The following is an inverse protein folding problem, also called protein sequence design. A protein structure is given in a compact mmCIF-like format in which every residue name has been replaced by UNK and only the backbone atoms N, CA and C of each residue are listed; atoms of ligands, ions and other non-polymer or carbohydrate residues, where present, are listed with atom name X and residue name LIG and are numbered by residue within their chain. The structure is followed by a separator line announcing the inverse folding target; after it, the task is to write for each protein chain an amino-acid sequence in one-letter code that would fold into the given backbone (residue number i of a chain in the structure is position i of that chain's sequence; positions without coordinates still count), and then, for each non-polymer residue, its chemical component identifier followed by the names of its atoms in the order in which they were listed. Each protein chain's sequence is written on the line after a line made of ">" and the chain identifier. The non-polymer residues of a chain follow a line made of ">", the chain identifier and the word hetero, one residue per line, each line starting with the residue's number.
data_IF_431503226998
#
_entry.id   IF_431503226998
#
_cell.length_a   1.000
_cell.length_b   1.000
_cell.length_c   1.000
_cell.angle_alpha   90.00
_cell.angle_beta   90.00
_cell.angle_gamma   90.00
#
_symmetry.space_group_name_H-M   'P 1'
#
loop_
_entity.id
_entity.type
_entity.pdbx_description
1 polymer ?
#
# COMPACT_ATOMS: atom_id res chain seq x y z
N UNK A 1 -68.69 4.68 -3.70
CA UNK A 1 -68.58 5.00 -2.26
C UNK A 1 -67.62 4.29 -2.02
N UNK A 2 -65.65 5.24 -2.91
CA UNK A 2 -64.62 4.71 -2.29
C UNK A 2 -64.18 6.32 -2.36
N UNK A 3 -65.19 7.77 -2.40
CA UNK A 3 -64.75 9.04 -2.34
C UNK A 3 -64.94 10.05 -1.65
N UNK A 4 -65.88 9.03 -0.36
CA UNK A 4 -65.94 9.53 0.98
C UNK A 4 -65.15 9.59 2.13
N UNK A 5 -63.62 8.79 1.92
CA UNK A 5 -62.96 9.03 2.86
C UNK A 5 -61.71 10.31 2.53
N UNK A 6 -62.71 11.69 2.54
CA UNK A 6 -61.83 12.80 2.57
C UNK A 6 -61.33 13.07 4.00
N UNK A 7 -59.96 12.90 3.92
CA UNK A 7 -59.47 13.37 4.96
C UNK A 7 -59.63 14.68 5.66
N UNK A 8 -60.37 15.16 6.65
CA UNK A 8 -60.78 16.65 6.70
C UNK A 8 -59.51 17.34 6.70
N UNK A 9 -59.96 18.34 6.79
CA UNK A 9 -58.75 19.75 5.77
C UNK A 9 -57.75 19.78 7.04
N UNK A 10 -58.12 19.58 8.11
CA UNK A 10 -57.57 19.40 9.69
C UNK A 10 -56.56 17.79 9.81
N UNK A 11 -56.25 17.12 8.67
CA UNK A 11 -55.22 15.42 8.79
C UNK A 11 -54.20 16.36 7.92
N UNK A 12 -54.42 17.07 6.51
CA UNK A 12 -53.41 17.43 5.45
C UNK A 12 -51.81 18.08 5.91
N UNK A 13 -52.22 18.64 6.86
CA UNK A 13 -51.10 19.59 7.80
C UNK A 13 -50.01 18.48 8.45
N UNK A 14 -50.75 17.50 8.99
CA UNK A 14 -49.97 16.49 9.70
C UNK A 14 -49.36 15.56 8.49
N UNK A 15 -50.02 15.31 7.39
CA UNK A 15 -49.52 14.09 6.05
C UNK A 15 -48.23 14.78 5.74
N UNK A 16 -48.61 16.23 5.04
CA UNK A 16 -47.84 17.03 4.85
C UNK A 16 -46.52 17.25 5.70
N UNK A 17 -46.33 16.97 7.03
CA UNK A 17 -44.75 17.38 7.86
C UNK A 17 -44.03 15.85 7.85
N UNK A 18 -45.15 15.20 7.78
CA UNK A 18 -44.86 12.70 7.80
C UNK A 18 -43.67 13.37 6.58
N UNK A 19 -44.53 13.73 5.21
CA UNK A 19 -44.12 13.60 3.86
C UNK A 19 -42.43 14.85 3.93
N UNK A 20 -42.53 15.63 4.79
CA UNK A 20 -41.27 16.56 4.64
C UNK A 20 -40.76 15.79 5.86
N UNK A 21 -40.45 15.61 6.43
CA UNK A 21 -39.64 14.49 7.34
C UNK A 21 -39.04 13.10 6.71
N UNK A 22 -40.28 12.47 5.99
CA UNK A 22 -39.43 11.47 5.59
C UNK A 22 -38.54 12.15 4.07
N UNK A 23 -38.79 13.02 3.39
CA UNK A 23 -37.45 13.51 2.50
C UNK A 23 -36.49 14.22 3.00
N UNK A 24 -36.74 13.94 4.40
CA UNK A 24 -35.08 15.26 5.30
C UNK A 24 -34.56 13.92 5.16
N UNK A 25 -35.36 13.06 5.95
CA UNK A 25 -34.34 11.75 6.13
C UNK A 25 -33.90 10.83 5.05
N UNK A 26 -34.36 11.31 3.53
CA UNK A 26 -33.70 10.64 2.59
C UNK A 26 -32.73 11.37 2.68
N UNK A 27 -32.74 12.74 2.33
CA UNK A 27 -31.56 13.63 2.12
C UNK A 27 -30.59 13.24 3.25
N UNK A 28 -30.42 12.95 4.18
CA UNK A 28 -29.49 12.76 5.17
C UNK A 28 -29.08 11.32 4.79
N UNK A 29 -29.93 10.73 4.36
CA UNK A 29 -29.21 9.03 4.30
C UNK A 29 -28.24 9.18 2.98
N UNK A 30 -28.43 10.51 2.09
CA UNK A 30 -27.62 10.35 1.03
C UNK A 30 -26.55 10.89 1.34
N UNK A 31 -26.30 11.66 1.92
CA UNK A 31 -25.61 12.61 2.28
C UNK A 31 -24.14 11.69 3.37
N UNK A 32 -24.75 10.78 4.26
CA UNK A 32 -24.29 9.95 5.10
C UNK A 32 -23.42 8.38 3.97
N UNK A 33 -24.53 8.46 2.93
CA UNK A 33 -23.56 7.65 1.95
C UNK A 33 -22.69 7.85 1.49
N UNK A 34 -22.30 9.56 0.49
CA UNK A 34 -21.57 9.63 0.16
C UNK A 34 -20.19 10.27 0.74
N UNK A 35 -20.59 10.49 2.29
CA UNK A 35 -19.40 10.33 3.83
C UNK A 35 -18.98 9.02 4.13
N UNK A 36 -19.52 8.02 3.98
CA UNK A 36 -19.33 6.29 3.63
C UNK A 36 -18.11 5.98 2.61
N UNK A 37 -18.72 6.30 1.43
CA UNK A 37 -18.05 6.48 0.60
C UNK A 37 -16.61 6.76 0.25
N UNK A 38 -16.78 8.32 0.89
CA UNK A 38 -15.34 8.96 0.75
C UNK A 38 -14.22 8.32 2.05
N UNK A 39 -14.72 8.22 2.55
CA UNK A 39 -14.13 7.47 4.01
C UNK A 39 -13.43 6.33 3.66
N UNK A 40 -14.22 5.20 3.12
CA UNK A 40 -14.00 3.93 2.41
C UNK A 40 -12.74 4.29 1.18
N UNK A 41 -12.91 5.42 0.62
CA UNK A 41 -12.20 5.61 0.06
C UNK A 41 -10.50 6.08 0.25
N UNK A 42 -10.64 7.02 1.07
CA UNK A 42 -9.29 7.13 2.25
C UNK A 42 -9.17 6.04 2.81
N UNK A 43 -9.25 5.11 3.08
CA UNK A 43 -9.27 4.24 3.72
C UNK A 43 -8.19 2.81 2.87
N UNK A 44 -8.99 2.57 1.86
CA UNK A 44 -8.37 2.30 1.06
C UNK A 44 -6.84 2.67 0.44
N UNK A 45 -6.88 4.38 -0.13
CA UNK A 45 -5.48 5.05 -0.26
C UNK A 45 -4.49 4.97 1.67
N UNK A 46 -5.17 4.72 2.51
CA UNK A 46 -3.89 4.56 3.63
C UNK A 46 -3.59 3.07 3.45
N UNK A 47 -4.51 1.68 2.95
CA UNK A 47 -3.90 0.25 2.84
C UNK A 47 -3.02 0.36 1.42
N UNK A 48 -3.19 1.13 0.52
CA UNK A 48 -2.02 1.36 -0.99
C UNK A 48 -0.82 2.05 0.09
N UNK A 49 -0.89 2.76 0.63
CA UNK A 49 0.44 3.66 1.45
C UNK A 49 0.94 2.63 1.64
N UNK A 50 0.20 2.08 2.72
CA UNK A 50 1.19 0.62 3.87
C UNK A 50 1.29 -0.46 2.81
N UNK A 51 0.75 -0.15 1.85
CA UNK A 51 1.57 -1.54 1.05
C UNK A 51 2.48 -0.75 -0.15
N UNK A 52 2.71 0.67 -0.60
CA UNK A 52 3.69 1.05 -0.78
C UNK A 52 4.61 1.06 -0.20
N UNK A 53 4.55 1.12 1.00
CA UNK A 53 6.03 1.32 2.15
C UNK A 53 6.40 -0.09 2.20
N UNK A 54 5.79 -1.55 2.41
CA UNK A 54 5.69 -2.53 2.32
C UNK A 54 6.72 -3.41 1.05
N UNK A 55 5.96 -3.07 0.36
CA UNK A 55 6.60 -3.15 -1.00
C UNK A 55 8.15 -2.66 -1.68
N UNK A 56 8.16 -0.96 -0.59
CA UNK A 56 9.65 -0.26 -0.79
C UNK A 56 10.31 -1.24 0.34
N UNK A 57 10.30 -1.45 1.46
CA UNK A 57 11.34 -2.22 2.13
C UNK A 57 11.65 -3.39 1.71
N UNK A 58 10.71 -4.45 0.97
CA UNK A 58 10.94 -6.00 0.37
C UNK A 58 11.76 -5.77 -0.63
N UNK A 59 11.88 -4.95 -1.34
CA UNK A 59 12.83 -4.50 -2.94
C UNK A 59 13.67 -3.98 -2.21
N UNK A 60 13.98 -3.23 -1.19
CA UNK A 60 15.44 -2.67 -0.66
C UNK A 60 16.08 -3.81 -0.10
N UNK A 61 15.51 -4.63 0.46
CA UNK A 61 15.89 -5.90 0.60
C UNK A 61 16.85 -7.06 -0.07
N UNK A 62 15.51 -7.07 -0.96
CA UNK A 62 15.99 -7.77 -2.06
C UNK A 62 16.52 -7.41 -3.42
N UNK A 63 16.95 -6.20 -3.58
CA UNK A 63 17.84 -5.28 -4.12
C UNK A 63 19.10 -5.56 -3.74
N UNK A 64 19.39 -5.74 -2.35
CA UNK A 64 20.87 -5.64 -1.73
C UNK A 64 20.97 -7.47 -2.25
N UNK A 65 19.89 -8.27 -1.49
CA UNK A 65 20.27 -10.25 -1.59
C UNK A 65 20.49 -10.44 -2.43
N UNK A 66 20.14 -9.84 -3.50
CA UNK A 66 19.96 -10.41 -4.96
C UNK A 66 21.34 -10.79 -5.53
N UNK A 67 21.87 -9.79 -5.75
CA UNK A 67 23.49 -9.75 -6.11
C UNK A 67 24.44 -10.53 -5.14
N UNK A 68 24.25 -10.09 -4.27
CA UNK A 68 25.18 -10.55 -2.98
C UNK A 68 25.14 -12.35 -3.07
N UNK A 69 24.09 -12.68 -2.91
CA UNK A 69 23.81 -14.32 -3.17
C UNK A 69 23.88 -14.93 -4.50
N UNK A 70 24.09 -14.48 -5.73
CA UNK A 70 24.20 -14.66 -6.83
C UNK A 70 25.90 -14.80 -6.94
N UNK A 71 26.27 -13.67 -6.08
CA UNK A 71 28.25 -13.82 -6.20
C UNK A 71 28.48 -14.81 -5.06
N UNK A 72 27.82 -15.38 -3.84
CA UNK A 72 28.35 -16.35 -3.13
C UNK A 72 27.86 -17.55 -3.95
N UNK A 73 26.68 -17.34 -4.46
CA UNK A 73 26.41 -19.01 -5.69
C UNK A 73 27.27 -19.17 -6.70
N UNK A 74 28.09 -18.05 -7.45
CA UNK A 74 29.06 -18.28 -8.37
C UNK A 74 30.39 -18.78 -7.37
N UNK A 75 30.78 -18.51 -6.39
CA UNK A 75 31.98 -18.63 -5.60
C UNK A 75 31.68 -19.94 -4.78
N UNK A 76 30.67 -20.48 -4.56
CA UNK A 76 30.04 -21.52 -3.69
C UNK A 76 29.98 -23.01 -4.41
N UNK A 77 30.23 -22.32 -6.32
CA UNK A 77 30.24 -23.90 -7.26
C UNK A 77 31.85 -24.54 -7.24
N UNK A 78 31.31 -25.11 -6.77
CA UNK A 78 33.49 -26.42 -6.64
C UNK A 78 33.83 -26.28 -8.12
N UNK A 79 34.36 -25.04 -8.74
CA UNK A 79 35.27 -24.73 -9.63
C UNK A 79 36.77 -25.10 -8.96
N UNK A 80 36.78 -26.25 -9.41
CA UNK A 80 38.48 -26.38 -9.10
C UNK A 80 39.73 -25.65 -9.69
N UNK A 81 39.25 -24.80 -10.56
CA UNK A 81 40.36 -23.88 -11.30
C UNK A 81 39.60 -22.68 -11.65
N UNK A 82 39.22 -22.23 -10.38
CA UNK A 82 39.33 -20.51 -10.60
C UNK A 82 40.38 -20.07 -10.00
N UNK A 83 41.30 -19.07 -11.19
CA UNK A 83 42.27 -18.55 -11.22
C UNK A 83 42.98 -17.32 -10.60
N UNK A 84 41.64 -16.82 -10.04
CA UNK A 84 41.34 -16.11 -9.00
C UNK A 84 41.36 -16.66 -7.43
N UNK A 85 41.58 -17.63 -6.82
CA UNK A 85 41.51 -18.22 -5.87
C UNK A 85 43.04 -18.74 -5.42
N UNK A 86 43.72 -18.49 -6.55
CA UNK A 86 45.29 -18.83 -6.40
C UNK A 86 45.85 -17.86 -5.50
N UNK A 87 45.48 -16.82 -5.85
CA UNK A 87 45.69 -15.32 -4.90
C UNK A 87 45.64 -15.44 -3.85
N UNK A 88 46.44 -15.21 -2.84
CA UNK A 88 46.09 -15.18 -1.61
C UNK A 88 44.99 -14.16 -0.73
N UNK A 89 45.23 -12.70 -1.69
CA UNK A 89 44.16 -11.92 -1.26
C UNK A 89 43.06 -12.10 -1.79
N UNK A 90 42.58 -12.98 -2.97
CA UNK A 90 41.01 -12.91 -3.34
C UNK A 90 39.67 -13.42 -2.31
N UNK A 91 40.02 -14.15 -1.55
CA UNK A 91 38.75 -14.09 -0.82
C UNK A 91 38.70 -13.14 0.35
N UNK A 92 39.52 -12.56 1.08
CA UNK A 92 39.55 -10.88 1.35
C UNK A 92 38.49 -9.93 0.01
N UNK A 93 39.03 -9.83 -0.64
CA UNK A 93 39.17 -8.91 -2.28
C UNK A 93 37.69 -9.05 -2.42
N UNK A 94 36.73 -10.10 -2.78
CA UNK A 94 35.83 -10.30 -2.93
C UNK A 94 34.75 -10.24 -1.50
N UNK A 95 35.39 -10.35 -0.20
CA UNK A 95 34.17 -9.72 0.44
C UNK A 95 34.62 -8.26 1.18
N UNK A 96 35.57 -7.84 0.55
CA UNK A 96 35.20 -5.60 0.27
C UNK A 96 34.78 -5.85 -0.72
N UNK A 97 34.36 -6.39 -1.74
CA UNK A 97 33.57 -6.22 -3.33
C UNK A 97 32.32 -6.42 -2.77
N UNK A 98 31.76 -7.56 -2.07
CA UNK A 98 30.56 -7.51 -1.38
C UNK A 98 30.12 -6.39 -0.61
N UNK A 99 30.50 -6.38 0.69
CA UNK A 99 30.52 -4.74 1.32
C UNK A 99 30.08 -3.68 0.93
N UNK A 100 31.68 -3.31 -0.14
CA UNK A 100 31.39 -1.69 -0.98
C UNK A 100 30.09 -2.10 -1.37
N UNK A 101 29.74 -3.03 -2.60
CA UNK A 101 28.51 -3.34 -2.80
C UNK A 101 27.46 -2.70 -2.28
N UNK A 102 27.65 -3.73 -1.27
CA UNK A 102 25.68 -3.39 0.11
C UNK A 102 25.85 -1.63 0.78
N UNK A 103 27.15 -1.15 0.46
CA UNK A 103 27.17 0.04 1.40
C UNK A 103 26.89 1.09 0.28
N UNK A 104 27.51 0.43 -1.18
CA UNK A 104 26.89 2.01 -2.31
C UNK A 104 25.22 1.47 -2.89
N UNK A 105 24.80 0.42 -2.50
CA UNK A 105 23.55 0.45 -2.57
C UNK A 105 22.34 0.68 -1.51
N UNK A 106 23.06 0.94 -0.24
CA UNK A 106 22.53 1.59 0.55
C UNK A 106 22.69 2.98 0.79
N UNK A 107 23.57 3.28 0.87
CA UNK A 107 24.02 4.87 0.41
C UNK A 107 22.87 5.74 -0.74
N UNK A 108 22.55 4.53 -1.99
CA UNK A 108 21.90 5.52 -3.16
C UNK A 108 20.20 5.17 -2.39
N UNK A 109 19.88 4.12 -1.80
CA UNK A 109 18.92 4.21 -1.25
C UNK A 109 18.42 5.38 -0.30
N UNK A 110 19.64 5.33 0.35
CA UNK A 110 19.06 6.59 1.52
C UNK A 110 18.79 8.07 0.48
N UNK A 111 20.00 8.02 -0.46
CA UNK A 111 20.24 9.52 -1.48
C UNK A 111 18.58 9.59 -1.51
N UNK A 112 17.84 8.73 -2.31
CA UNK A 112 16.68 8.62 -3.27
C UNK A 112 15.70 8.91 -2.39
N UNK A 113 15.73 8.97 -0.81
CA UNK A 113 14.53 9.22 0.15
C UNK A 113 13.80 8.51 -0.15
N UNK A 114 14.24 7.08 -0.28
CA UNK A 114 13.39 5.73 -0.12
C UNK A 114 13.17 5.70 1.32
N UNK A 115 13.16 6.02 2.07
CA UNK A 115 13.17 6.21 3.61
C UNK A 115 12.76 7.77 4.45
#
# INVERSE_FOLDING_TARGET
>A
KLDDLTFGESVLPYLRDLYDHTVQVIDRQETLRDIINGLRDLYHSELNLAMNKIMQVLTIISTIFIPLTFLVGVYGMNFENIPELKWKFGYPMVWVVMVMMALLLLKWFKRKKWF
#
